data_IF_790067838528
#
_entry.id   IF_790067838528
#
_cell.length_a   1.000
_cell.length_b   1.000
_cell.length_c   1.000
_cell.angle_alpha   90.00
_cell.angle_beta   90.00
_cell.angle_gamma   90.00
#
_symmetry.space_group_name_H-M   'P 1'
#
loop_
_entity.id
_entity.type
_entity.pdbx_description
1 polymer ?
#
# COMPACT_ATOMS: atom_id res chain seq x y z
N UNK A 1 -16.19 18.19 -4.88
CA UNK A 1 -15.61 16.95 -5.05
C UNK A 1 -13.98 16.66 -4.93
N UNK A 2 -13.32 16.23 -4.06
CA UNK A 2 -11.74 15.45 -4.51
C UNK A 2 -11.48 15.45 -5.66
N UNK A 3 -10.33 16.09 -6.35
CA UNK A 3 -9.84 15.31 -7.52
C UNK A 3 -8.73 15.02 -7.48
N UNK A 4 -8.57 13.81 -7.70
CA UNK A 4 -6.60 13.00 -7.37
C UNK A 4 -6.12 13.10 -9.27
N UNK A 5 -4.93 13.55 -8.51
CA UNK A 5 -4.07 13.61 -10.33
C UNK A 5 -2.90 12.78 -9.78
N UNK A 6 -2.78 11.62 -10.78
CA UNK A 6 -1.46 10.76 -10.48
C UNK A 6 -0.58 10.82 -8.77
N UNK A 7 -1.59 10.32 -8.30
CA UNK A 7 -1.32 10.60 -6.84
C UNK A 7 0.11 9.00 -6.81
N UNK A 8 1.07 9.65 -6.45
CA UNK A 8 2.10 8.47 -5.95
C UNK A 8 2.96 8.24 -5.04
N UNK A 9 3.16 7.16 -3.99
CA UNK A 9 3.76 6.96 -2.83
C UNK A 9 4.76 6.09 -3.29
N UNK A 10 5.93 6.75 -2.62
CA UNK A 10 7.30 5.52 -2.71
C UNK A 10 7.84 5.77 -1.85
N UNK A 11 7.89 4.05 -1.29
CA UNK A 11 8.23 3.58 0.34
C UNK A 11 9.74 3.19 0.14
N UNK A 12 10.72 3.45 0.79
CA UNK A 12 12.10 2.58 0.70
C UNK A 12 12.58 2.25 1.48
N UNK A 13 13.28 1.22 1.73
CA UNK A 13 13.50 0.23 3.15
C UNK A 13 14.61 -0.84 2.53
N UNK A 14 15.83 -1.17 3.44
CA UNK A 14 16.89 -1.98 3.46
C UNK A 14 16.20 -3.48 3.97
N UNK A 15 16.78 -4.30 3.17
CA UNK A 15 16.74 -5.37 3.92
C UNK A 15 17.61 -5.81 5.04
N UNK A 16 17.26 -6.03 6.20
CA UNK A 16 17.93 -6.68 7.40
C UNK A 16 18.54 -8.24 7.71
N UNK A 17 18.80 -8.75 8.38
CA UNK A 17 19.28 -10.50 8.69
C UNK A 17 17.89 -10.56 9.55
N UNK A 18 16.93 -9.89 10.25
CA UNK A 18 15.60 -10.10 10.78
C UNK A 18 14.38 -9.88 10.39
N UNK A 19 14.82 -9.44 8.93
CA UNK A 19 13.76 -9.58 7.81
C UNK A 19 13.46 -10.87 6.86
N UNK A 20 14.32 -11.58 7.36
CA UNK A 20 14.91 -12.82 6.33
C UNK A 20 14.36 -14.24 6.91
N UNK A 21 14.08 -14.93 6.22
CA UNK A 21 13.83 -16.72 6.58
C UNK A 21 14.86 -16.97 7.17
N UNK A 22 14.43 -18.51 7.98
CA UNK A 22 15.60 -19.00 8.48
C UNK A 22 16.38 -19.89 7.41
N UNK A 23 16.01 -20.39 6.67
CA UNK A 23 16.37 -21.17 5.52
C UNK A 23 14.81 -20.69 4.45
N UNK A 24 15.46 -20.58 3.06
CA UNK A 24 16.84 -19.48 2.34
C UNK A 24 16.63 -18.35 3.30
N UNK A 25 18.00 -17.67 3.63
CA UNK A 25 18.06 -16.34 4.21
C UNK A 25 17.70 -15.21 3.27
N UNK A 26 16.39 -15.11 2.57
CA UNK A 26 16.01 -14.68 1.95
C UNK A 26 14.61 -13.72 2.45
N UNK A 27 14.47 -12.64 2.37
CA UNK A 27 13.28 -11.39 2.90
C UNK A 27 12.67 -12.81 2.58
N UNK A 28 11.45 -12.46 3.87
CA UNK A 28 9.94 -13.75 3.96
C UNK A 28 8.89 -12.59 3.40
N UNK A 29 8.17 -13.67 2.97
CA UNK A 29 6.64 -12.77 2.78
C UNK A 29 6.02 -11.83 3.06
N UNK A 30 5.57 -12.11 4.58
CA UNK A 30 5.15 -11.58 5.28
C UNK A 30 5.76 -10.23 5.87
N UNK A 31 7.40 -9.97 5.90
CA UNK A 31 7.81 -8.78 5.85
C UNK A 31 7.46 -8.33 4.59
N UNK A 32 7.30 -8.20 3.12
CA UNK A 32 7.40 -8.16 1.66
C UNK A 32 5.64 -7.08 1.78
N UNK A 33 4.63 -8.56 1.90
CA UNK A 33 3.47 -7.69 2.60
C UNK A 33 2.89 -6.31 3.94
N UNK A 34 3.82 -6.47 4.50
CA UNK A 34 3.56 -5.70 5.13
C UNK A 34 4.01 -4.44 5.19
N UNK A 35 5.16 -4.12 4.05
CA UNK A 35 6.09 -2.75 3.85
C UNK A 35 5.17 -2.67 2.53
N UNK A 36 4.30 -3.02 1.80
CA UNK A 36 3.34 -2.91 0.48
C UNK A 36 2.20 -2.49 1.21
N UNK A 37 1.68 -2.81 2.56
CA UNK A 37 0.74 -2.37 2.97
C UNK A 37 0.95 -1.10 3.44
N UNK A 38 2.16 -0.53 3.89
CA UNK A 38 2.50 0.74 4.72
C UNK A 38 2.84 1.43 3.72
N UNK A 39 3.10 1.09 1.78
CA UNK A 39 3.36 1.53 1.11
C UNK A 39 1.77 2.08 0.57
N UNK A 40 0.81 1.56 0.30
CA UNK A 40 -0.35 1.82 -0.04
C UNK A 40 -1.07 2.55 0.92
N UNK A 41 -0.84 2.41 2.16
CA UNK A 41 -1.66 3.45 3.14
C UNK A 41 -0.85 4.81 2.87
N UNK A 42 0.33 4.87 2.83
CA UNK A 42 0.89 6.65 2.18
C UNK A 42 0.28 6.89 1.04
N UNK A 43 -0.17 6.21 0.03
CA UNK A 43 -0.75 6.56 -1.24
C UNK A 43 -1.92 7.06 -0.98
N UNK A 44 -2.71 6.20 0.07
CA UNK A 44 -4.47 6.41 0.33
C UNK A 44 -4.26 8.02 0.99
N UNK A 45 -2.88 7.68 2.31
CA UNK A 45 -3.52 9.12 3.31
C UNK A 45 -3.30 10.46 2.43
N UNK A 46 -2.26 10.28 1.08
CA UNK A 46 -2.23 11.52 0.32
C UNK A 46 -3.58 11.48 -0.60
N UNK A 47 -4.39 10.76 -1.33
CA UNK A 47 -5.43 10.47 -1.87
C UNK A 47 -6.53 11.65 -0.62
N UNK A 48 -6.69 11.02 0.49
CA UNK A 48 -7.96 11.50 1.18
C UNK A 48 -7.20 12.52 1.93
N UNK A 49 -6.52 13.25 1.76
CA UNK A 49 -6.17 14.70 1.97
C UNK A 49 -7.13 15.81 2.29
N UNK A 50 -7.75 15.80 0.83
CA UNK A 50 -8.78 16.59 0.69
C UNK A 50 -10.48 16.29 0.77
N UNK A 51 -9.94 14.94 1.21
CA UNK A 51 -11.38 14.21 1.47
C UNK A 51 -12.30 14.36 2.65
N UNK A 52 -13.54 14.10 2.51
CA UNK A 52 -14.30 14.48 3.95
C UNK A 52 -13.84 12.96 4.93
N UNK A 53 -13.70 11.96 4.42
CA UNK A 53 -13.41 10.87 4.89
C UNK A 53 -11.61 10.54 4.78
N UNK A 54 -11.57 10.95 6.46
CA UNK A 54 -9.90 10.74 6.58
C UNK A 54 -9.30 9.32 7.26
N UNK A 55 -10.11 8.71 7.26
CA UNK A 55 -9.47 7.70 7.89
C UNK A 55 -9.80 6.72 7.11
N UNK A 56 -8.71 5.38 6.51
CA UNK A 56 -9.14 4.39 5.74
C UNK A 56 -8.95 3.29 6.32
N UNK A 57 -8.84 1.93 6.20
CA UNK A 57 -8.49 0.41 6.48
C UNK A 57 -8.33 -0.11 5.32
N UNK A 58 -7.07 -1.00 5.34
CA UNK A 58 -7.15 -2.67 4.57
C UNK A 58 -7.64 -3.31 4.66
N UNK A 59 -8.57 -3.34 3.57
CA UNK A 59 -10.05 -4.41 3.98
C UNK A 59 -9.50 -5.86 2.81
N UNK A 60 -8.67 -5.99 2.26
CA UNK A 60 -8.58 -6.73 1.07
C UNK A 60 -6.99 -6.96 0.22
N UNK A 61 -6.66 -7.46 0.08
CA UNK A 61 -5.27 -7.66 -0.34
C UNK A 61 -5.43 -8.74 -1.51
N UNK A 62 -4.98 -8.66 -2.99
CA UNK A 62 -5.07 -9.80 -4.02
C UNK A 62 -4.20 -9.59 -4.95
N UNK A 63 -4.24 -10.43 -5.85
CA UNK A 63 -3.17 -10.66 -6.72
C UNK A 63 -1.62 -10.17 -6.55
N UNK A 64 -1.48 -10.99 -5.59
CA UNK A 64 -0.22 -10.34 -4.80
C UNK A 64 0.82 -11.64 -5.28
N UNK A 65 2.17 -11.30 -6.12
CA UNK A 65 3.20 -12.00 -6.41
C UNK A 65 4.64 -11.73 -6.21
N UNK A 66 5.09 -12.88 -5.95
CA UNK A 66 6.95 -12.87 -5.51
C UNK A 66 7.45 -12.89 -6.01
N UNK A 67 8.21 -12.44 -7.00
CA UNK A 67 9.00 -12.70 -8.41
C UNK A 67 10.42 -13.44 -8.11
N UNK A 68 11.62 -12.80 -7.43
CA UNK A 68 12.36 -12.72 -6.80
C UNK A 68 12.72 -12.14 -5.83
N UNK A 69 13.53 -13.24 -4.82
CA UNK A 69 13.88 -13.01 -3.46
C UNK A 69 14.62 -11.57 -3.35
N UNK A 70 14.33 -11.08 -2.27
CA UNK A 70 15.71 -10.08 -1.95
C UNK A 70 16.51 -10.57 -0.61
N UNK A 71 17.76 -10.01 -0.57
CA UNK A 71 18.70 -10.44 0.27
C UNK A 71 19.07 -9.20 1.36
N UNK A 72 19.90 -9.48 2.44
CA UNK A 72 19.95 -8.62 3.10
C UNK A 72 21.19 -7.29 2.43
N UNK A 73 21.06 -6.32 2.98
CA UNK A 73 21.78 -5.32 2.33
C UNK A 73 20.58 -4.71 1.09
N UNK A 74 20.02 -5.57 0.53
CA UNK A 74 19.53 -4.67 -1.08
C UNK A 74 18.28 -3.44 -0.59
N UNK A 75 18.41 -2.48 -1.28
CA UNK A 75 17.54 -1.48 -1.30
C UNK A 75 16.21 -1.65 -1.60
N UNK A 76 14.82 -2.01 -1.30
CA UNK A 76 13.76 -2.05 -1.95
C UNK A 76 12.98 -0.79 -2.07
N UNK A 77 12.34 -0.56 -3.18
CA UNK A 77 11.39 0.60 -3.48
C UNK A 77 10.15 -0.21 -3.69
N UNK A 78 9.31 0.27 -3.23
CA UNK A 78 8.03 0.11 -3.42
C UNK A 78 6.86 1.30 -4.08
N UNK A 79 6.75 1.37 -5.22
CA UNK A 79 5.73 2.42 -5.39
C UNK A 79 4.38 1.67 -5.40
N UNK A 80 3.22 2.92 -4.71
CA UNK A 80 1.84 2.75 -4.71
C UNK A 80 1.12 3.73 -5.53
N UNK A 81 0.21 3.24 -6.24
CA UNK A 81 -0.31 4.45 -6.99
C UNK A 81 -1.82 3.65 -6.61
N UNK A 82 -3.25 5.23 -7.02
CA UNK A 82 -4.09 4.51 -6.78
C UNK A 82 -4.55 3.80 -8.31
N UNK A 83 -5.86 2.48 -8.47
CA UNK A 83 -5.78 1.88 -9.80
C UNK A 83 -7.13 1.98 -9.78
N UNK A 84 -8.25 1.90 -8.46
CA UNK A 84 -9.32 1.93 -8.97
C UNK A 84 -10.48 2.75 -7.76
N UNK A 85 -11.13 3.60 -8.28
CA UNK A 85 -12.12 4.15 -7.08
C UNK A 85 -13.30 3.61 -7.10
N UNK A 86 -14.12 3.14 -6.06
CA UNK A 86 -15.18 2.88 -5.77
C UNK A 86 -16.03 3.86 -5.13
N UNK A 87 -17.03 4.22 -4.30
CA UNK A 87 -17.85 4.84 -3.24
C UNK A 87 -17.32 4.34 -1.98
N UNK A 88 -16.44 4.02 -1.31
CA UNK A 88 -15.78 3.88 -0.30
C UNK A 88 -14.72 2.70 -0.37
N UNK A 89 -14.16 2.39 -1.53
CA UNK A 89 -13.15 1.68 -1.81
C UNK A 89 -12.35 2.36 -2.37
N UNK A 90 -10.64 2.14 -2.18
CA UNK A 90 -9.62 2.85 -3.10
C UNK A 90 -8.89 1.18 -3.49
N UNK A 91 -8.77 1.30 -4.38
CA UNK A 91 -7.67 0.20 -4.94
C UNK A 91 -6.07 0.71 -5.31
N UNK A 92 -5.06 0.12 -4.50
CA UNK A 92 -4.31 0.74 -4.73
C UNK A 92 -3.53 -0.25 -5.38
N UNK A 93 -2.56 0.37 -6.15
CA UNK A 93 -1.63 -0.76 -6.94
C UNK A 93 -0.40 -0.60 -6.50
N UNK A 94 0.51 -1.92 -5.81
CA UNK A 94 1.78 -1.61 -5.53
C UNK A 94 3.26 -2.51 -6.52
N UNK A 95 4.28 -1.73 -6.97
CA UNK A 95 5.17 -2.32 -7.36
C UNK A 95 6.56 -2.48 -7.06
N UNK A 96 7.15 -3.36 -6.61
CA UNK A 96 8.92 -3.50 -5.68
C UNK A 96 9.32 -4.06 -6.87
N UNK A 97 10.31 -2.73 -6.54
CA UNK A 97 11.55 -3.51 -7.56
C UNK A 97 13.04 -3.15 -6.13
N UNK A 98 13.82 -4.31 -6.36
CA UNK A 98 15.33 -3.95 -5.46
C UNK A 98 16.10 -3.54 -6.43
N UNK A 99 17.39 -2.57 -6.25
CA UNK A 99 18.02 -2.09 -6.37
C UNK A 99 19.51 -2.55 -5.95
N UNK A 100 20.63 -3.06 -6.53
CA UNK A 100 21.49 -3.97 -6.29
C UNK A 100 22.25 -2.56 -5.90
N UNK A 101 23.81 -3.21 -5.83
CA UNK A 101 24.70 -2.11 -5.19
C UNK A 101 25.31 -1.56 -6.54
N UNK A 102 25.53 -2.15 -7.60
CA UNK A 102 26.01 -1.52 -8.87
C UNK A 102 24.98 -0.71 -9.19
N UNK A 103 23.48 -0.43 -8.84
CA UNK A 103 22.81 0.73 -9.00
C UNK A 103 21.44 -0.22 -10.43
N UNK A 104 21.86 -1.55 -10.79
CA UNK A 104 20.71 -2.47 -11.24
C UNK A 104 19.24 -2.55 -10.35
N UNK A 105 18.43 -2.83 -10.98
CA UNK A 105 17.17 -2.60 -10.74
C UNK A 105 16.27 -4.40 -11.08
N UNK A 106 15.53 -4.81 -10.56
CA UNK A 106 14.81 -5.71 -10.82
C UNK A 106 13.37 -5.48 -10.42
N UNK A 107 12.32 -6.43 -10.91
CA UNK A 107 11.08 -6.45 -10.68
C UNK A 107 11.19 -7.42 -9.46
N UNK A 108 10.56 -7.23 -7.71
CA UNK A 108 10.85 -8.47 -7.09
C UNK A 108 8.88 -9.00 -6.47
N UNK A 109 8.34 -7.67 -6.96
CA UNK A 109 6.48 -7.98 -6.86
C UNK A 109 5.92 -7.32 -6.98
N UNK A 110 4.40 -7.57 -6.75
CA UNK A 110 3.74 -6.47 -7.09
C UNK A 110 2.11 -6.96 -6.44
N UNK A 111 1.18 -5.95 -6.56
CA UNK A 111 -0.09 -6.69 -5.57
C UNK A 111 -0.95 -5.42 -5.66
N UNK A 112 -2.31 -5.78 -5.32
CA UNK A 112 -3.35 -4.47 -4.88
C UNK A 112 -3.58 -4.89 -3.76
N UNK A 113 -3.77 -3.71 -3.33
CA UNK A 113 -5.07 -3.69 -1.86
C UNK A 113 -5.63 -2.30 -1.89
N UNK A 114 -6.98 -3.25 -0.88
CA UNK A 114 -8.18 -2.23 -1.05
C UNK A 114 -8.49 -1.84 0.16
N UNK A 115 -8.36 -0.45 -0.15
CA UNK A 115 -8.87 0.15 1.50
C UNK A 115 -10.37 0.48 1.15
N UNK A 116 -11.17 1.18 2.40
CA UNK A 116 -11.98 1.27 2.65
C UNK A 116 -11.98 2.14 3.52
N UNK A 117 -12.56 3.58 2.96
CA UNK A 117 -12.82 4.99 4.05
C UNK A 117 -14.14 4.80 5.59
N UNK A 118 -13.37 5.10 6.34
CA UNK A 118 -14.47 5.10 7.06
C UNK A 118 -14.87 6.24 8.30
N UNK A 119 -15.38 6.33 8.85
CA UNK A 119 -15.43 7.53 10.21
C UNK A 119 -14.63 6.98 11.07
N UNK A 120 -14.23 8.44 12.17
CA UNK A 120 -13.34 8.43 12.45
C UNK A 120 -13.38 7.03 13.91
N UNK A 121 -12.58 5.93 13.82
CA UNK A 121 -12.54 4.91 14.29
C UNK A 121 -12.78 5.02 15.89
N UNK A 122 -11.98 5.86 16.49
CA UNK A 122 -12.37 6.20 18.01
C UNK A 122 -13.49 6.83 18.54
N UNK A 123 -14.44 7.36 17.54
CA UNK A 123 -15.94 8.38 18.25
C UNK A 123 -16.77 7.46 17.35
N UNK A 124 -16.78 6.90 16.26
CA UNK A 124 -17.68 6.45 15.74
C UNK A 124 -17.46 4.84 14.93
N UNK A 125 -18.43 3.91 15.85
CA UNK A 125 -18.49 2.83 15.55
C UNK A 125 -19.93 2.27 15.75
N UNK A 126 -20.27 0.89 14.78
CA UNK A 126 -21.04 0.25 15.42
C UNK A 126 -21.95 -0.45 16.08
N UNK A 127 -22.69 -0.61 17.14
CA UNK A 127 -23.17 -1.33 18.01
C UNK A 127 -22.50 -2.72 18.65
N UNK A 128 -21.93 -3.36 17.38
CA UNK A 128 -21.07 -4.51 17.55
C UNK A 128 -19.60 -4.05 17.84
N UNK A 129 -19.20 -2.84 17.47
CA UNK A 129 -17.72 -2.19 17.30
C UNK A 129 -17.03 -2.22 16.09
N UNK A 130 -18.10 -2.58 14.98
CA UNK A 130 -18.04 -2.59 13.82
C UNK A 130 -17.78 -1.13 13.23
N UNK A 131 -16.24 -1.05 12.17
CA UNK A 131 -16.38 0.22 11.57
C UNK A 131 -17.31 0.68 10.94
N UNK A 132 -17.46 2.00 10.71
CA UNK A 132 -18.39 2.75 9.58
C UNK A 132 -18.18 2.98 8.32
N UNK A 133 -18.13 2.32 7.41
CA UNK A 133 -18.15 3.19 5.92
C UNK A 133 -18.18 4.30 5.88
N UNK A 134 -17.65 4.96 4.95
CA UNK A 134 -18.36 6.31 4.90
C UNK A 134 -17.67 6.37 3.18
N UNK A 135 -18.43 7.06 2.30
CA UNK A 135 -18.07 7.66 1.35
C UNK A 135 -16.14 8.88 0.83
N UNK A 136 -15.29 8.55 0.08
CA UNK A 136 -15.01 9.27 0.20
C UNK A 136 -14.40 10.54 -1.10
N UNK A 137 -15.61 10.28 -1.81
CA UNK A 137 -16.01 11.38 -2.52
C UNK A 137 -14.77 11.82 -4.00
N UNK A 138 -13.87 10.81 -3.65
CA UNK A 138 -12.68 10.94 -4.69
C UNK A 138 -12.78 10.73 -6.26
N UNK A 139 -12.45 11.56 -6.90
CA UNK A 139 -12.74 11.53 -8.51
C UNK A 139 -11.43 11.66 -8.96
N UNK A 140 -11.22 10.71 -10.39
CA UNK A 140 -9.88 11.04 -10.90
C UNK A 140 -10.13 12.53 -11.93
N UNK A 141 -9.31 13.08 -11.64
CA UNK A 141 -9.22 14.18 -12.85
C UNK A 141 -8.49 13.71 -13.91
N UNK A 142 -9.01 14.79 -15.28
CA UNK A 142 -8.18 14.37 -16.91
C UNK A 142 -6.93 15.02 -16.59
N UNK A 143 -6.02 14.48 -17.48
CA UNK A 143 -4.69 14.70 -17.51
C UNK A 143 -4.91 15.01 -18.70
#
# INVERSE_FOLDING_TARGET
MPIIHNIQYEHKFIIFPQDTNYMPPMVFGGKMLSEMDIAAAGCVRRACNDSPAKHAVTTRITDVEFHVGAEVGDLIIMTATISKLGVTSIEVTVKGIREHKDGKTEDICCGKLIFVTVKDPKNHRTENGKLIPIPHELIFGDN
#
